data_IF_007301264957
#
_entry.id   IF_007301264957
#
_cell.length_a   1.000
_cell.length_b   1.000
_cell.length_c   1.000
_cell.angle_alpha   90.00
_cell.angle_beta   90.00
_cell.angle_gamma   90.00
#
_symmetry.space_group_name_H-M   'P 1'
#
loop_
_entity.id
_entity.type
_entity.pdbx_description
1 polymer ?
#
# COMPACT_ATOMS: atom_id res chain seq x y z
N UNK A 1 10.28 -23.02 2.89
CA UNK A 1 8.95 -21.96 3.50
C UNK A 1 8.61 -22.27 4.84
N UNK A 2 9.00 -23.62 5.59
CA UNK A 2 9.16 -23.91 6.96
C UNK A 2 9.61 -23.09 7.98
N UNK A 3 11.28 -22.71 7.23
CA UNK A 3 12.08 -22.26 7.90
C UNK A 3 11.72 -20.77 8.69
N UNK A 4 11.12 -20.13 6.82
CA UNK A 4 10.78 -18.65 6.94
C UNK A 4 9.72 -18.77 8.08
N UNK A 5 8.80 -19.29 7.94
CA UNK A 5 7.47 -18.89 8.90
C UNK A 5 7.83 -19.35 10.36
N UNK A 6 8.71 -20.23 10.67
CA UNK A 6 9.36 -20.12 11.73
C UNK A 6 10.00 -18.87 12.55
N UNK A 7 10.66 -18.09 11.76
CA UNK A 7 11.40 -17.21 12.09
C UNK A 7 10.22 -15.57 11.82
N UNK A 8 9.70 -15.92 10.95
CA UNK A 8 8.23 -15.14 10.99
C UNK A 8 7.49 -14.97 12.38
N UNK A 9 6.89 -16.52 12.91
CA UNK A 9 6.30 -16.41 13.85
C UNK A 9 7.09 -15.80 15.47
N UNK A 10 8.43 -16.40 15.19
CA UNK A 10 9.83 -15.74 16.41
C UNK A 10 9.65 -14.15 16.54
N UNK A 11 9.64 -13.87 15.28
CA UNK A 11 9.77 -12.57 15.06
C UNK A 11 8.12 -11.99 15.60
N UNK A 12 7.17 -12.55 15.89
CA UNK A 12 5.77 -11.15 15.77
C UNK A 12 5.63 -11.67 16.86
N UNK A 13 6.09 -13.09 17.84
CA UNK A 13 5.96 -13.50 19.29
C UNK A 13 7.07 -12.20 20.10
N UNK A 14 7.77 -11.70 19.22
CA UNK A 14 9.01 -11.15 20.19
C UNK A 14 8.12 -9.50 19.58
N UNK A 15 7.79 -9.19 18.84
CA UNK A 15 7.15 -8.03 18.89
C UNK A 15 6.12 -7.59 19.78
N UNK A 16 5.02 -8.66 19.91
CA UNK A 16 4.10 -8.48 20.87
C UNK A 16 4.28 -8.67 22.40
N UNK A 17 5.73 -9.25 22.54
CA UNK A 17 6.13 -9.32 23.83
C UNK A 17 7.03 -8.19 23.87
N UNK A 18 7.53 -7.07 22.97
CA UNK A 18 7.76 -5.86 23.21
C UNK A 18 6.81 -4.95 23.97
N UNK A 19 5.68 -5.47 22.96
CA UNK A 19 4.64 -4.39 23.13
C UNK A 19 3.94 -4.40 24.31
N UNK A 20 3.90 -5.67 24.79
CA UNK A 20 3.27 -5.83 26.29
C UNK A 20 4.16 -5.14 27.39
N UNK A 21 5.28 -4.99 27.26
CA UNK A 21 6.16 -4.21 28.10
C UNK A 21 5.96 -2.54 27.67
N UNK A 22 5.33 -2.25 26.31
CA UNK A 22 5.03 -0.68 26.61
C UNK A 22 3.97 -0.29 27.13
N UNK A 23 2.84 -1.53 27.38
CA UNK A 23 1.46 -1.64 27.60
C UNK A 23 1.39 -1.37 29.47
N UNK A 24 2.88 -2.50 29.72
CA UNK A 24 2.61 -2.64 31.11
C UNK A 24 3.18 -1.91 32.16
N UNK A 25 4.24 -1.37 31.10
CA UNK A 25 5.92 -0.97 32.26
C UNK A 25 5.36 0.43 31.48
N UNK A 26 6.06 0.98 30.34
CA UNK A 26 6.24 2.43 29.86
C UNK A 26 5.02 3.26 29.72
N UNK A 27 3.81 2.60 30.50
CA UNK A 27 2.50 3.59 30.05
C UNK A 27 2.38 4.07 31.21
N UNK A 28 3.26 3.66 32.02
CA UNK A 28 2.78 4.24 33.76
C UNK A 28 4.35 5.50 34.02
N UNK A 29 5.18 5.50 33.46
CA UNK A 29 6.14 6.46 33.33
C UNK A 29 5.79 7.73 32.49
N UNK A 30 6.23 9.03 33.29
CA UNK A 30 5.63 10.14 33.00
C UNK A 30 6.03 10.36 31.33
N UNK A 31 6.19 11.60 31.04
CA UNK A 31 6.05 11.79 29.36
C UNK A 31 7.25 12.60 29.75
N UNK A 32 7.54 12.16 28.39
CA UNK A 32 9.12 12.90 27.91
C UNK A 32 10.29 11.51 27.87
N UNK A 33 11.40 11.89 28.70
CA UNK A 33 12.74 11.55 28.66
C UNK A 33 12.63 10.23 29.58
N UNK A 34 12.01 9.99 30.37
CA UNK A 34 11.64 8.82 30.77
C UNK A 34 11.04 7.46 30.01
N UNK A 35 10.30 8.09 29.85
CA UNK A 35 9.52 6.88 28.82
C UNK A 35 10.06 6.76 27.55
N UNK A 36 10.83 7.82 27.20
CA UNK A 36 11.88 7.62 25.59
C UNK A 36 13.01 7.02 26.34
N UNK A 37 13.44 6.71 27.60
CA UNK A 37 14.65 5.94 28.29
C UNK A 37 13.96 4.94 28.03
N UNK A 38 13.22 4.47 28.46
CA UNK A 38 12.53 2.88 28.91
C UNK A 38 12.01 2.13 27.15
N UNK A 39 11.75 2.98 26.43
CA UNK A 39 11.57 2.74 24.68
C UNK A 39 12.73 2.36 23.85
N UNK A 40 13.81 3.21 24.31
CA UNK A 40 15.09 3.16 23.63
C UNK A 40 15.41 1.43 22.98
N UNK A 41 15.82 0.52 23.76
CA UNK A 41 15.49 -0.67 23.76
C UNK A 41 15.04 -1.19 22.60
N UNK A 42 13.58 -0.88 22.82
CA UNK A 42 12.22 -1.33 22.00
C UNK A 42 12.51 -0.74 20.24
N UNK A 43 12.89 0.14 20.38
CA UNK A 43 13.11 0.81 18.87
C UNK A 43 14.28 0.11 18.27
N UNK A 44 15.56 -0.03 18.91
CA UNK A 44 16.43 -0.90 18.78
C UNK A 44 15.89 -2.13 17.98
N UNK A 45 15.42 -3.02 19.12
CA UNK A 45 15.08 -4.13 18.41
C UNK A 45 14.00 -4.19 17.24
N UNK A 46 13.34 -3.10 17.01
CA UNK A 46 11.72 -3.00 16.34
C UNK A 46 13.15 -2.62 14.65
N UNK A 47 14.18 -2.04 14.64
CA UNK A 47 14.95 -2.14 13.49
C UNK A 47 15.47 -3.08 13.17
N UNK A 48 15.97 -3.67 14.18
CA UNK A 48 16.58 -5.21 14.08
C UNK A 48 15.57 -6.26 13.35
N UNK A 49 14.77 -5.89 14.01
CA UNK A 49 13.64 -7.58 13.19
C UNK A 49 13.37 -7.77 12.21
N UNK A 50 13.17 -7.09 10.89
CA UNK A 50 12.76 -7.39 9.90
C UNK A 50 14.33 -8.42 9.08
N UNK A 51 15.29 -8.00 9.90
CA UNK A 51 16.83 -8.53 9.48
C UNK A 51 16.65 -10.16 9.64
N UNK A 52 15.62 -10.75 9.92
CA UNK A 52 15.66 -12.11 10.74
C UNK A 52 14.66 -12.99 9.68
N UNK A 53 14.09 -11.99 8.19
CA UNK A 53 13.25 -13.08 7.61
C UNK A 53 14.41 -12.76 6.52
N UNK A 54 13.69 -13.76 5.00
CA UNK A 54 14.63 -13.49 4.05
C UNK A 54 13.36 -13.35 2.63
N UNK A 55 12.17 -13.77 2.89
CA UNK A 55 11.31 -13.08 1.72
C UNK A 55 11.14 -11.65 1.40
N UNK A 56 11.09 -11.75 0.32
CA UNK A 56 10.88 -9.63 0.03
C UNK A 56 10.16 -9.36 0.92
N UNK A 57 8.58 -9.82 0.50
CA UNK A 57 7.67 -9.51 1.03
C UNK A 57 7.44 -9.15 2.32
N UNK A 58 7.43 -10.46 3.03
CA UNK A 58 7.41 -10.29 5.08
C UNK A 58 8.43 -9.25 5.25
N UNK A 59 9.64 -9.22 4.59
CA UNK A 59 10.66 -8.56 5.36
C UNK A 59 10.18 -6.71 5.12
N UNK A 60 9.45 -6.53 3.53
CA UNK A 60 8.87 -5.10 3.58
C UNK A 60 7.64 -4.77 4.13
N UNK A 61 6.86 -5.75 4.37
CA UNK A 61 5.74 -6.06 5.57
C UNK A 61 5.97 -5.70 7.02
N UNK A 62 6.96 -6.64 7.35
CA UNK A 62 7.53 -6.26 8.83
C UNK A 62 8.13 -5.37 8.87
N UNK A 63 9.00 -4.60 8.04
CA UNK A 63 9.68 -3.12 7.98
C UNK A 63 9.35 -2.05 8.26
N UNK A 64 8.02 -2.20 7.25
CA UNK A 64 6.83 -0.60 7.53
C UNK A 64 5.82 -1.04 8.54
N UNK A 65 5.58 -2.26 8.91
CA UNK A 65 5.03 -1.85 10.66
C UNK A 65 5.65 -2.34 11.29
N UNK A 66 6.98 -2.86 12.00
CA UNK A 66 7.69 -2.22 13.13
C UNK A 66 8.71 -1.40 12.97
N UNK A 67 9.60 -1.53 11.88
CA UNK A 67 10.36 -0.47 12.04
C UNK A 67 10.26 1.17 11.92
N UNK A 68 8.78 1.20 11.20
CA UNK A 68 8.40 2.69 10.66
C UNK A 68 6.77 2.69 11.88
N UNK A 69 5.96 2.16 11.43
CA UNK A 69 4.80 2.51 12.12
C UNK A 69 5.04 2.19 13.43
N UNK A 70 5.26 1.25 13.87
CA UNK A 70 5.34 0.68 15.39
C UNK A 70 6.36 1.69 16.09
N UNK A 71 7.63 2.33 15.58
CA UNK A 71 8.40 3.01 15.89
C UNK A 71 7.84 4.46 16.16
N UNK A 72 7.59 4.84 14.72
CA UNK A 72 7.19 6.26 14.79
C UNK A 72 5.76 6.46 15.91
N UNK A 73 4.67 5.29 16.21
CA UNK A 73 3.74 5.55 17.43
C UNK A 73 3.98 5.34 18.64
N UNK A 74 4.99 4.52 19.35
CA UNK A 74 5.81 4.48 19.76
C UNK A 74 6.32 6.00 20.40
N UNK A 75 7.30 6.08 19.29
CA UNK A 75 7.81 7.62 19.72
C UNK A 75 6.82 8.92 20.42
N UNK A 76 5.34 8.64 19.35
CA UNK A 76 4.33 10.28 19.78
C UNK A 76 4.09 9.29 21.47
N UNK A 77 3.53 7.91 21.69
CA UNK A 77 3.56 8.00 22.70
C UNK A 77 4.60 8.13 24.02
N UNK A 78 5.80 8.30 23.61
CA UNK A 78 6.34 8.86 24.52
C UNK A 78 6.04 10.53 24.94
N UNK A 79 5.42 11.03 24.58
CA UNK A 79 5.36 12.29 24.59
C UNK A 79 3.89 12.25 24.58
N UNK A 80 2.86 11.57 25.32
CA UNK A 80 1.57 11.21 25.07
C UNK A 80 0.64 11.64 23.87
N UNK A 81 1.38 11.57 22.85
CA UNK A 81 0.44 11.82 21.95
C UNK A 81 -0.64 10.64 21.31
N UNK A 82 -1.58 10.77 21.01
CA UNK A 82 -2.24 10.08 19.88
C UNK A 82 -1.37 9.12 18.54
N UNK A 83 -1.34 8.18 18.32
CA UNK A 83 -2.70 7.12 18.94
C UNK A 83 -2.72 6.36 19.99
N UNK A 84 -1.74 6.52 20.56
CA UNK A 84 -1.25 5.10 21.79
C UNK A 84 -1.85 5.66 22.87
N UNK A 85 -1.27 7.11 22.89
CA UNK A 85 -1.85 7.62 24.54
C UNK A 85 -3.31 8.41 24.66
N UNK A 86 -4.35 8.23 25.71
CA UNK A 86 -4.21 7.63 26.71
C UNK A 86 -4.09 6.28 25.91
N UNK A 87 -3.56 5.44 26.88
CA UNK A 87 -3.39 3.73 25.97
C UNK A 87 -4.93 3.14 26.25
N UNK A 88 -5.35 2.38 25.13
CA UNK A 88 -6.90 1.52 25.29
C UNK A 88 -6.79 0.92 26.44
N UNK A 89 -8.13 0.29 27.10
CA UNK A 89 -7.69 -0.13 28.02
C UNK A 89 -7.46 -2.09 27.75
N UNK A 90 -7.88 -2.25 26.75
CA UNK A 90 -7.25 -3.56 26.02
C UNK A 90 -5.79 -3.54 25.47
N UNK A 91 -5.29 -4.43 26.12
CA UNK A 91 -4.07 -4.74 25.77
C UNK A 91 -3.57 -5.44 23.71
N UNK A 92 -4.64 -6.03 23.72
CA UNK A 92 -4.71 -6.52 21.93
C UNK A 92 -5.17 -5.22 21.09
N UNK A 93 -6.27 -4.45 21.82
CA UNK A 93 -6.30 -3.20 21.18
C UNK A 93 -4.93 -2.39 21.19
N UNK A 94 -4.26 -1.87 22.28
CA UNK A 94 -2.74 -1.50 22.34
C UNK A 94 -1.85 -1.89 21.28
N UNK A 95 -1.90 -3.29 20.70
CA UNK A 95 -0.66 -3.80 19.80
C UNK A 95 -1.44 -3.91 18.96
N UNK A 96 -2.51 -3.89 18.80
CA UNK A 96 -3.22 -3.92 17.21
C UNK A 96 -2.73 -2.22 16.73
N UNK A 97 -3.40 -1.20 17.55
CA UNK A 97 -2.66 0.10 16.88
C UNK A 97 -1.73 0.43 17.29
N UNK A 98 -0.57 0.06 17.43
CA UNK A 98 1.09 -0.10 17.42
C UNK A 98 1.17 -0.99 16.09
N UNK A 99 1.20 -1.97 15.96
CA UNK A 99 2.20 -2.93 15.32
C UNK A 99 1.19 -2.29 13.56
N UNK A 100 -0.26 -2.48 13.51
CA UNK A 100 -0.79 -2.38 12.11
C UNK A 100 -1.09 -1.04 11.83
N UNK A 101 -1.35 -0.86 10.01
CA UNK A 101 -2.05 0.60 9.62
C UNK A 101 -3.66 0.40 9.72
N UNK A 102 -3.30 0.81 11.37
CA UNK A 102 -4.73 0.98 11.50
C UNK A 102 -5.39 2.71 11.80
N UNK A 103 -6.53 2.98 12.11
CA UNK A 103 -6.62 3.86 11.98
C UNK A 103 -8.31 4.43 12.75
N UNK A 104 -8.63 4.19 14.04
CA UNK A 104 -9.77 4.07 14.52
C UNK A 104 -10.32 5.49 13.78
N UNK A 105 -11.75 5.44 13.01
CA UNK A 105 -12.64 6.63 12.66
C UNK A 105 -13.42 6.56 13.43
N UNK A 106 -13.55 7.50 14.23
CA UNK A 106 -14.62 8.66 15.22
C UNK A 106 -15.60 8.27 14.77
N UNK A 107 -16.74 7.65 15.62
CA UNK A 107 -17.87 7.27 15.22
C UNK A 107 -18.81 8.70 15.67
N UNK A 108 -18.55 9.70 14.48
CA UNK A 108 -19.47 10.76 14.06
C UNK A 108 -20.90 10.15 14.16
N UNK A 109 -21.95 10.44 14.51
CA UNK A 109 -23.63 10.15 14.83
C UNK A 109 -24.16 10.86 13.20
N UNK A 110 -23.29 10.42 11.96
CA UNK A 110 -24.18 10.91 11.01
C UNK A 110 -23.68 10.35 10.19
N UNK A 111 -23.51 8.77 9.45
CA UNK A 111 -23.40 8.61 8.02
C UNK A 111 -23.91 7.38 7.83
N UNK A 112 -25.07 7.46 6.90
CA UNK A 112 -25.56 6.38 6.55
C UNK A 112 -25.06 5.37 6.44
N UNK A 113 -25.98 3.99 6.78
CA UNK A 113 -25.25 2.65 6.00
C UNK A 113 -25.67 2.33 5.21
N UNK A 114 -24.86 2.61 4.29
CA UNK A 114 -24.93 2.29 2.60
C UNK A 114 -23.53 2.32 2.14
N UNK A 115 -22.22 1.00 2.36
CA UNK A 115 -21.27 1.01 1.55
C UNK A 115 -21.32 -0.08 0.46
N UNK A 116 -21.43 1.06 -1.30
CA UNK A 116 -21.98 0.15 -2.02
C UNK A 116 -21.25 -0.73 -2.96
N UNK A 117 -21.69 -1.36 -3.60
CA UNK A 117 -20.76 -3.09 -4.16
C UNK A 117 -19.42 -2.54 -5.05
N UNK A 118 -19.59 -1.05 -5.46
CA UNK A 118 -18.79 -0.38 -6.40
C UNK A 118 -16.85 -0.63 -5.80
N UNK A 119 -16.91 -0.54 -4.57
CA UNK A 119 -15.75 -1.06 -3.65
C UNK A 119 -15.36 -2.49 -3.54
N UNK A 120 -16.08 -3.33 -3.52
CA UNK A 120 -15.58 -4.88 -3.25
C UNK A 120 -15.21 -5.31 -5.06
N UNK A 121 -16.29 -4.58 -5.85
CA UNK A 121 -15.56 -4.69 -7.46
C UNK A 121 -14.29 -4.00 -7.94
N UNK A 122 -14.06 -2.84 -7.42
CA UNK A 122 -12.54 -2.32 -7.55
C UNK A 122 -11.52 -3.20 -7.07
N UNK A 123 -11.74 -3.53 -6.01
CA UNK A 123 -10.97 -4.69 -5.17
C UNK A 123 -10.31 -5.73 -5.94
N UNK A 124 -11.67 -6.48 -6.58
CA UNK A 124 -11.75 -7.67 -7.08
C UNK A 124 -10.46 -7.61 -8.70
N UNK A 125 -11.00 -6.12 -9.55
CA UNK A 125 -10.62 -5.32 -10.57
C UNK A 125 -9.20 -5.37 -10.41
N UNK A 126 -8.71 -5.00 -9.20
CA UNK A 126 -7.45 -4.87 -8.77
C UNK A 126 -6.09 -6.19 -8.99
N UNK A 127 -7.05 -6.70 -8.47
CA UNK A 127 -6.89 -8.61 -7.78
C UNK A 127 -6.34 -9.59 -9.26
N UNK A 128 -7.14 -8.58 -9.89
CA UNK A 128 -7.16 -9.60 -11.56
C UNK A 128 -6.11 -8.21 -12.16
N UNK A 129 -6.14 -7.34 -12.20
CA UNK A 129 -4.85 -6.24 -12.93
C UNK A 129 -3.55 -7.21 -11.95
N UNK A 130 -3.82 -7.26 -11.27
CA UNK A 130 -2.19 -8.13 -10.25
C UNK A 130 -2.10 -9.66 -11.23
N UNK A 131 -3.28 -10.70 -11.28
CA UNK A 131 -3.10 -11.71 -11.96
C UNK A 131 -2.39 -11.40 -13.15
N UNK A 132 -2.63 -10.75 -13.93
CA UNK A 132 -2.38 -10.60 -15.78
C UNK A 132 -1.40 -9.66 -15.92
N UNK A 133 -0.44 -8.34 -14.74
CA UNK A 133 0.56 -8.71 -14.52
C UNK A 133 1.41 -9.49 -14.15
N UNK A 134 1.33 -10.33 -13.52
CA UNK A 134 1.81 -11.53 -12.96
C UNK A 134 1.93 -12.21 -14.59
N UNK A 135 1.07 -12.91 -15.17
CA UNK A 135 0.72 -13.40 -16.32
C UNK A 135 1.99 -12.37 -18.06
N UNK A 136 1.69 -11.37 -17.46
CA UNK A 136 2.73 -10.56 -18.95
C UNK A 136 4.13 -10.89 -18.24
N UNK A 137 4.38 -10.94 -16.89
CA UNK A 137 6.11 -10.75 -16.79
C UNK A 137 6.75 -12.31 -16.75
N UNK A 138 5.43 -13.22 -17.53
CA UNK A 138 6.61 -14.69 -18.32
C UNK A 138 7.20 -14.00 -19.34
N UNK A 139 6.38 -13.12 -19.78
CA UNK A 139 7.06 -12.27 -21.87
C UNK A 139 7.72 -11.10 -21.84
N UNK A 140 8.04 -10.91 -19.92
CA UNK A 140 8.81 -9.79 -19.78
C UNK A 140 10.44 -9.16 -20.65
N UNK A 141 10.37 -10.63 -21.49
CA UNK A 141 12.20 -10.41 -22.16
C UNK A 141 11.16 -10.32 -23.62
N UNK A 142 10.86 -10.01 -23.52
CA UNK A 142 9.71 -9.84 -25.30
C UNK A 142 9.12 -8.48 -25.36
N UNK A 143 9.08 -7.83 -24.03
CA UNK A 143 8.47 -6.69 -24.03
C UNK A 143 9.28 -5.38 -23.78
N UNK A 144 8.69 -4.52 -24.46
CA UNK A 144 9.85 -3.39 -24.48
C UNK A 144 9.69 -2.62 -23.18
N UNK A 145 11.22 -2.19 -22.64
CA UNK A 145 11.87 -1.72 -21.27
C UNK A 145 10.58 -0.70 -20.55
N UNK A 146 9.92 0.41 -21.76
CA UNK A 146 9.13 1.15 -21.16
C UNK A 146 7.89 0.92 -20.15
N UNK A 147 7.49 -0.38 -21.08
CA UNK A 147 6.14 -1.33 -21.02
C UNK A 147 6.45 -2.10 -19.43
N UNK A 148 7.50 -2.93 -19.23
CA UNK A 148 8.01 -3.29 -18.19
C UNK A 148 7.89 -2.46 -16.99
N UNK A 149 8.77 -1.11 -17.20
CA UNK A 149 8.73 -0.37 -16.09
C UNK A 149 7.13 0.42 -15.83
N UNK A 150 6.18 0.53 -16.64
CA UNK A 150 5.03 0.78 -16.41
C UNK A 150 4.19 -0.10 -15.85
N UNK A 151 4.47 -1.17 -16.08
CA UNK A 151 3.57 -2.89 -15.04
C UNK A 151 4.55 -2.47 -13.44
N UNK A 152 6.15 -2.25 -13.58
CA UNK A 152 6.34 -2.24 -12.07
C UNK A 152 5.33 -0.76 -11.01
N UNK A 153 5.27 0.26 -12.10
CA UNK A 153 4.52 1.16 -11.45
C UNK A 153 3.21 0.94 -11.10
N UNK A 154 2.61 0.18 -11.94
CA UNK A 154 1.17 -0.19 -11.56
C UNK A 154 1.11 -1.42 -10.64
N UNK A 155 2.12 -2.45 -10.75
CA UNK A 155 2.44 -3.25 -9.94
C UNK A 155 2.32 -3.11 -8.41
N UNK A 156 3.80 -2.12 -8.16
CA UNK A 156 4.14 -1.60 -6.67
C UNK A 156 2.37 -0.88 -6.09
N UNK A 157 1.81 0.22 -7.14
CA UNK A 157 0.54 0.79 -6.41
C UNK A 157 -0.18 -0.12 -5.66
N UNK A 158 -0.98 -1.60 -6.76
CA UNK A 158 -1.89 -2.12 -6.49
C UNK A 158 -1.32 -3.16 -5.08
N UNK A 159 -0.09 -3.42 -5.24
CA UNK A 159 0.35 -4.61 -4.38
C UNK A 159 0.39 -3.79 -2.56
N UNK A 160 0.76 -2.80 -2.95
CA UNK A 160 0.90 -1.78 -1.53
C UNK A 160 -0.80 -1.64 -1.10
N UNK A 161 -1.17 -1.43 -2.51
CA UNK A 161 -2.79 -0.96 -1.76
C UNK A 161 -3.46 -2.52 -1.14
N UNK A 162 -2.74 -3.56 -1.36
CA UNK A 162 -3.97 -4.79 -1.39
C UNK A 162 -3.32 -5.42 -0.01
N UNK A 163 -1.92 -5.08 0.09
CA UNK A 163 -1.10 -5.48 1.29
C UNK A 163 -1.76 -4.57 2.29
N UNK A 164 -1.80 -3.72 2.59
CA UNK A 164 -2.41 -2.58 3.57
C UNK A 164 -3.70 -3.05 3.38
N UNK A 165 -4.57 -3.12 3.31
CA UNK A 165 -6.36 -3.57 2.93
C UNK A 165 -6.13 -5.15 3.69
N UNK A 166 -5.25 -5.89 3.28
CA UNK A 166 -5.27 -7.60 3.99
C UNK A 166 -4.59 -7.40 5.49
N UNK A 167 -3.79 -6.74 5.52
CA UNK A 167 -2.85 -6.73 7.20
C UNK A 167 -4.31 -5.78 8.02
N UNK A 168 -5.27 -4.48 7.43
CA UNK A 168 -6.64 -4.27 7.87
C UNK A 168 -7.91 -5.55 8.24
N UNK A 169 -7.71 -6.48 7.94
CA UNK A 169 -8.95 -7.50 8.04
C UNK A 169 -8.64 -7.62 9.47
N UNK A 170 -7.89 -8.62 10.22
CA UNK A 170 -7.99 -9.25 11.44
C UNK A 170 -8.62 -8.09 12.44
N UNK A 171 -7.78 -6.49 12.32
CA UNK A 171 -8.33 -5.47 12.97
C UNK A 171 -9.56 -5.22 13.06
N UNK A 172 -10.18 -5.47 11.52
CA UNK A 172 -11.32 -4.75 11.64
C UNK A 172 -12.43 -5.89 12.21
N UNK A 173 -12.04 -7.25 12.04
CA UNK A 173 -12.90 -8.36 12.79
C UNK A 173 -13.01 -8.64 13.92
N UNK A 174 -11.81 -8.23 14.81
CA UNK A 174 -11.54 -8.76 16.00
C UNK A 174 -12.31 -7.28 17.16
N UNK A 175 -12.03 -5.53 15.97
CA UNK A 175 -12.07 -4.49 17.07
C UNK A 175 -13.47 -3.50 16.77
N UNK A 176 -13.84 -3.99 15.49
CA UNK A 176 -14.94 -3.31 14.54
C UNK A 176 -14.34 -2.08 14.12
N UNK A 177 -13.28 -1.56 14.15
CA UNK A 177 -12.83 -0.08 13.82
C UNK A 177 -12.84 -0.25 12.50
N UNK A 178 -13.63 0.85 11.96
CA UNK A 178 -13.30 1.29 11.24
C UNK A 178 -12.30 1.96 10.16
N UNK A 179 -11.77 1.39 9.43
CA UNK A 179 -9.98 1.72 8.90
C UNK A 179 -10.34 2.76 7.68
N UNK A 180 -9.56 3.35 7.78
CA UNK A 180 -9.51 4.82 6.76
C UNK A 180 -9.01 4.05 5.34
N UNK A 181 -9.49 4.72 4.11
CA UNK A 181 -8.66 3.95 2.98
C UNK A 181 -7.02 4.27 2.92
N UNK A 182 -6.38 3.87 2.32
CA UNK A 182 -4.80 3.88 2.81
C UNK A 182 -4.18 4.34 1.88
N UNK A 183 -5.20 4.32 0.43
CA UNK A 183 -5.22 5.15 -0.73
C UNK A 183 -6.35 5.90 -1.33
N UNK A 184 -6.44 6.98 -1.77
CA UNK A 184 -7.78 7.52 -2.38
C UNK A 184 -6.79 7.97 -3.70
N UNK A 185 -7.62 6.67 -4.85
CA UNK A 185 -7.46 6.66 -6.35
C UNK A 185 -6.01 7.93 -6.93
N UNK A 186 -4.51 7.74 -6.33
CA UNK A 186 -3.57 8.52 -6.84
C UNK A 186 -3.53 8.79 -8.11
N UNK A 187 -3.84 7.65 -9.18
CA UNK A 187 -3.87 8.60 -10.31
C UNK A 187 -4.98 10.01 -11.09
N UNK A 188 -6.26 9.64 -9.90
CA UNK A 188 -7.07 11.51 -9.86
C UNK A 188 -6.27 12.46 -9.30
N UNK A 189 -4.64 12.58 -9.00
CA UNK A 189 -4.36 13.85 -8.40
C UNK A 189 -4.56 14.75 -9.66
N UNK A 190 -4.48 15.93 -8.75
CA UNK A 190 -4.45 17.17 -9.81
C UNK A 190 -2.96 18.20 -9.46
N UNK A 191 -2.01 17.33 -8.77
CA UNK A 191 -0.74 18.41 -8.19
C UNK A 191 -0.25 17.16 -7.40
N UNK A 192 1.06 17.86 -7.25
CA UNK A 192 2.18 16.53 -6.26
C UNK A 192 1.97 16.93 -5.18
N UNK A 193 1.06 18.11 -4.01
CA UNK A 193 0.83 18.30 -2.79
C UNK A 193 -0.11 17.53 -2.69
N UNK A 194 -1.35 17.07 -3.74
CA UNK A 194 -2.42 16.26 -3.61
C UNK A 194 -1.95 15.19 -3.53
N UNK A 195 -1.04 14.50 -4.34
CA UNK A 195 -0.64 13.05 -4.47
C UNK A 195 -0.13 12.92 -3.23
N UNK A 196 0.98 13.04 -2.69
CA UNK A 196 1.46 12.96 -1.36
C UNK A 196 0.84 13.44 -0.14
N UNK A 197 0.18 14.24 -0.62
CA UNK A 197 -0.18 14.75 1.14
C UNK A 197 -1.90 14.60 1.51
N UNK A 198 -2.45 13.96 0.04
CA UNK A 198 -4.08 13.16 0.25
C UNK A 198 -3.92 11.60 -0.47
N UNK A 199 -3.41 11.14 -1.40
CA UNK A 199 -4.33 10.43 -2.29
C UNK A 199 -3.24 8.96 -1.93
N UNK A 200 -2.04 9.39 -1.62
CA UNK A 200 -0.62 8.33 -1.86
C UNK A 200 -0.51 8.24 -0.59
N UNK A 201 -0.80 6.75 0.35
CA UNK A 201 -0.13 5.95 1.15
C UNK A 201 -0.47 7.34 2.45
N UNK A 202 -1.90 7.45 2.76
CA UNK A 202 -2.45 7.82 3.94
C UNK A 202 -1.91 7.42 5.30
N UNK A 203 -1.77 6.71 5.41
CA UNK A 203 -0.58 5.69 6.52
C UNK A 203 0.59 6.31 6.61
N UNK A 204 1.21 6.76 5.98
CA UNK A 204 2.37 7.14 5.78
C UNK A 204 2.36 8.70 6.39
N UNK A 205 1.40 9.68 5.81
CA UNK A 205 1.23 10.67 6.04
C UNK A 205 0.69 11.23 7.24
N UNK A 206 0.20 10.43 7.43
CA UNK A 206 -0.66 10.45 8.99
C UNK A 206 0.34 10.33 10.09
N UNK A 207 1.57 9.46 9.77
CA UNK A 207 2.30 9.02 10.88
C UNK A 207 3.31 10.50 11.12
N UNK A 208 3.85 10.66 9.92
CA UNK A 208 4.89 11.58 9.34
C UNK A 208 4.19 13.23 10.03
N UNK A 209 3.00 13.36 9.90
CA UNK A 209 2.35 14.20 10.15
C UNK A 209 2.35 14.96 11.72
N UNK A 210 2.08 14.74 12.53
CA UNK A 210 2.29 14.19 14.08
C UNK A 210 3.73 14.56 14.81
N UNK A 211 4.59 13.55 13.77
CA UNK A 211 6.16 13.18 14.46
C UNK A 211 6.90 13.67 13.50
N UNK A 212 6.82 14.43 12.51
CA UNK A 212 8.46 15.54 11.93
C UNK A 212 7.12 16.80 11.32
N UNK A 213 6.16 16.81 10.75
CA UNK A 213 5.83 18.32 10.15
C UNK A 213 4.99 19.14 10.98
N UNK A 214 4.21 18.75 11.98
CA UNK A 214 3.80 19.30 13.46
C UNK A 214 5.03 19.92 14.06
N UNK A 215 6.32 19.16 15.03
CA UNK A 215 6.76 20.15 15.47
C UNK A 215 7.89 20.96 14.43
N UNK A 216 8.52 20.33 12.97
CA UNK A 216 9.48 21.11 12.56
C UNK A 216 8.66 22.88 12.42
N UNK A 217 7.03 22.26 12.12
CA UNK A 217 6.97 23.61 11.86
C UNK A 217 6.75 24.43 12.65
N UNK A 218 5.84 23.96 13.67
CA UNK A 218 6.34 24.61 15.54
C UNK A 218 7.47 25.31 15.40
N UNK A 219 8.46 24.89 15.18
CA UNK A 219 10.35 25.38 15.62
C UNK A 219 10.46 26.89 14.55
N UNK A 220 9.87 26.24 13.29
CA UNK A 220 10.42 26.81 12.16
C UNK A 220 9.55 28.03 11.92
N UNK A 221 8.22 28.46 12.69
CA UNK A 221 7.38 29.11 12.79
C UNK A 221 8.33 30.24 13.99
N UNK A 222 8.50 30.07 14.75
CA UNK A 222 9.30 30.90 15.24
C UNK A 222 10.79 31.48 14.53
N UNK A 223 11.45 31.01 13.58
CA UNK A 223 12.29 31.31 12.82
C UNK A 223 12.16 31.74 11.70
N UNK A 224 11.29 31.66 11.03
CA UNK A 224 11.06 31.94 9.21
C UNK A 224 9.48 32.76 9.67
N UNK A 225 8.99 32.60 10.62
CA UNK A 225 7.57 33.21 10.37
C UNK A 225 6.46 32.27 9.90
N UNK A 226 5.33 32.35 10.26
CA UNK A 226 3.66 31.41 10.12
C UNK A 226 3.75 31.24 8.61
N UNK A 227 4.33 32.16 7.80
CA UNK A 227 3.81 32.21 6.34
C UNK A 227 4.91 31.49 5.46
N UNK A 228 5.93 30.68 6.28
CA UNK A 228 7.18 29.87 5.32
C UNK A 228 7.38 29.07 6.42
N UNK A 229 7.12 28.72 7.21
CA UNK A 229 6.72 27.89 8.57
C UNK A 229 6.38 26.04 7.78
N UNK A 230 5.98 26.39 6.66
CA UNK A 230 5.51 24.93 6.32
C UNK A 230 6.50 24.40 4.98
N UNK A 231 7.54 25.11 4.25
CA UNK A 231 8.49 24.97 3.68
C UNK A 231 9.61 23.79 4.03
N UNK A 232 10.59 24.41 4.99
CA UNK A 232 11.12 23.60 6.24
C UNK A 232 10.74 22.04 6.85
N UNK A 233 9.14 22.24 6.89
CA UNK A 233 8.39 21.40 7.85
C UNK A 233 8.24 20.26 6.41
N UNK A 234 7.85 20.74 5.13
CA UNK A 234 7.55 19.55 4.21
C UNK A 234 9.02 19.17 3.74
N UNK A 235 10.27 20.04 3.38
CA UNK A 235 11.48 19.41 3.36
C UNK A 235 11.92 18.22 4.45
N UNK A 236 11.95 18.42 5.76
CA UNK A 236 12.09 17.46 6.79
C UNK A 236 11.13 16.04 6.73
N UNK A 237 10.29 16.31 6.63
CA UNK A 237 9.08 15.13 5.95
C UNK A 237 9.69 14.30 4.80
N UNK A 238 9.89 14.62 3.84
CA UNK A 238 10.45 14.51 2.82
C UNK A 238 11.62 13.65 2.98
N UNK A 239 12.78 14.09 3.82
CA UNK A 239 13.66 13.65 3.90
C UNK A 239 13.73 12.20 5.28
N UNK A 240 12.24 12.61 6.19
CA UNK A 240 12.73 11.45 7.20
C UNK A 240 11.86 10.36 6.26
N UNK A 241 11.02 10.79 5.39
CA UNK A 241 10.42 9.69 4.59
C UNK A 241 11.35 9.24 3.67
N UNK A 242 12.28 9.33 2.92
CA UNK A 242 13.46 9.16 2.16
C UNK A 242 14.70 8.14 3.03
N UNK A 243 15.14 8.69 4.08
CA UNK A 243 15.87 7.98 5.28
C UNK A 243 14.76 6.53 5.52
N UNK A 244 13.60 6.48 5.57
CA UNK A 244 13.02 5.50 6.20
C UNK A 244 12.74 4.20 4.84
N UNK A 245 12.42 4.95 3.91
CA UNK A 245 12.74 4.29 2.35
C UNK A 245 13.98 3.22 2.12
N UNK A 246 15.41 4.24 2.73
CA UNK A 246 16.63 3.68 2.38
C UNK A 246 17.09 2.50 3.19
N UNK A 247 16.34 2.70 4.08
CA UNK A 247 16.44 1.69 5.49
C UNK A 247 15.33 0.16 4.95
N UNK A 248 14.38 0.31 4.39
CA UNK A 248 13.61 -0.10 3.53
C UNK A 248 14.21 -1.11 2.98
N UNK A 249 14.84 -0.33 1.43
CA UNK A 249 15.78 -0.87 0.47
C UNK A 249 16.92 -1.60 1.04
N UNK A 250 17.10 -1.24 2.00
CA UNK A 250 18.49 -2.44 2.48
C UNK A 250 18.09 -3.52 3.35
N UNK A 251 17.13 -3.67 4.16
CA UNK A 251 16.11 -4.36 4.48
C UNK A 251 16.00 -5.61 3.27
N UNK A 252 15.21 -5.28 2.06
CA UNK A 252 14.83 -5.40 0.69
C UNK A 252 16.29 -6.40 0.19
N UNK A 253 17.13 -5.27 -0.13
CA UNK A 253 18.47 -5.62 -0.93
C UNK A 253 19.19 -6.33 -0.60
N UNK A 254 19.61 -6.17 0.92
CA UNK A 254 20.82 -6.88 2.07
C UNK A 254 22.31 -5.72 1.56
N UNK A 255 22.23 -4.94 0.59
CA UNK A 255 23.47 -3.89 0.05
C UNK A 255 23.53 -2.98 0.68
N UNK A 256 24.60 -2.01 0.78
CA UNK A 256 24.43 -0.78 1.55
C UNK A 256 23.38 -0.02 0.65
N UNK A 257 23.47 0.84 1.01
CA UNK A 257 22.29 2.52 0.99
C UNK A 257 23.28 3.23 -0.30
N UNK A 258 22.49 2.77 -1.44
CA UNK A 258 23.21 3.92 -2.30
C UNK A 258 22.45 5.55 -2.63
N UNK A 259 22.12 5.63 -1.94
CA UNK A 259 20.88 7.35 -1.40
C UNK A 259 20.26 7.68 -2.36
N UNK A 260 19.60 6.71 -3.58
CA UNK A 260 18.63 6.60 -4.34
C UNK A 260 17.77 6.93 -4.54
N UNK A 261 17.05 6.08 -4.02
CA UNK A 261 15.65 6.26 -3.00
C UNK A 261 15.61 7.96 -1.98
N UNK A 262 16.36 8.21 -1.57
CA UNK A 262 16.49 9.30 -0.52
C UNK A 262 16.35 10.48 -1.53
N UNK A 263 17.37 10.32 -2.46
CA UNK A 263 17.15 11.16 -3.61
C UNK A 263 15.99 12.05 -4.36
N UNK A 264 15.26 10.62 -4.52
CA UNK A 264 14.21 10.55 -5.02
C UNK A 264 13.14 11.24 -3.94
N UNK A 265 13.18 10.96 -2.82
CA UNK A 265 11.87 11.99 -1.79
C UNK A 265 12.42 13.31 -1.62
N UNK A 266 13.61 13.45 -1.43
CA UNK A 266 14.29 14.78 -1.30
C UNK A 266 13.53 16.04 -2.62
N UNK A 267 13.94 15.30 -3.83
CA UNK A 267 13.31 16.22 -4.69
C UNK A 267 11.97 16.20 -5.18
N UNK A 268 11.04 15.57 -4.84
CA UNK A 268 9.86 15.58 -4.46
C UNK A 268 9.62 16.48 -3.13
N UNK A 269 9.89 16.82 -2.16
CA UNK A 269 10.30 17.53 -1.16
C UNK A 269 10.44 18.39 -1.50
N UNK A 270 11.29 19.35 -2.63
CA UNK A 270 11.77 20.06 -3.21
C UNK A 270 10.72 20.99 -4.21
N UNK A 271 10.05 19.69 -5.03
CA UNK A 271 8.92 20.16 -5.94
C UNK A 271 7.83 20.62 -5.43
N UNK A 272 7.25 19.77 -4.28
CA UNK A 272 6.11 19.92 -3.25
C UNK A 272 6.19 21.64 -2.84
N UNK A 273 7.28 21.55 -2.39
CA UNK A 273 7.59 23.07 -1.21
C UNK A 273 7.91 24.19 -2.50
N UNK A 274 7.97 24.42 -3.92
CA UNK A 274 7.78 25.07 -4.91
C UNK A 274 6.68 25.07 -4.97
N UNK A 275 5.94 24.03 -5.46
CA UNK A 275 4.40 24.36 -5.59
C UNK A 275 3.64 24.95 -4.35
N UNK A 276 4.20 24.60 -3.14
CA UNK A 276 3.20 25.64 -2.48
C UNK A 276 3.97 27.02 -2.75
N UNK A 277 4.85 27.48 -2.97
CA UNK A 277 5.63 28.79 -3.18
C UNK A 277 4.47 29.50 -4.58
N UNK A 278 4.61 28.70 -5.72
CA UNK A 278 3.67 28.87 -6.66
C UNK A 278 2.38 29.34 -6.48
N UNK A 279 1.59 28.19 -5.65
CA UNK A 279 0.06 28.64 -5.50
C UNK A 279 0.24 29.65 -4.35
N UNK A 280 1.52 30.31 -3.76
CA UNK A 280 1.08 31.49 -2.81
C UNK A 280 1.20 32.68 -3.59
N UNK A 281 2.04 32.74 -4.65
CA UNK A 281 2.49 33.92 -5.41
C UNK A 281 1.76 34.33 -6.56
N UNK A 282 1.38 33.16 -7.49
CA UNK A 282 0.53 32.91 -8.48
C UNK A 282 -0.86 33.17 -8.23
N UNK A 283 -1.60 34.67 -8.58
CA UNK A 283 -3.07 34.78 -8.84
C UNK A 283 -3.56 33.20 -9.12
N UNK A 284 -4.88 33.15 -9.28
CA UNK A 284 -5.72 31.61 -9.14
C UNK A 284 -5.78 31.50 -10.19
N UNK A 285 -6.07 32.52 -11.68
CA UNK A 285 -6.79 32.64 -12.67
C UNK A 285 -5.45 32.46 -13.74
N UNK A 286 -4.00 32.73 -13.38
CA UNK A 286 -3.04 32.28 -14.27
C UNK A 286 -2.38 30.34 -13.60
N UNK A 287 -3.26 29.66 -12.62
CA UNK A 287 -3.03 28.76 -12.73
C UNK A 287 -3.57 27.68 -13.42
N UNK A 288 -2.93 26.03 -14.00
CA UNK A 288 -3.21 25.55 -14.85
C UNK A 288 -4.18 24.85 -14.60
N UNK A 289 -5.35 23.81 -15.12
CA UNK A 289 -5.95 23.58 -15.40
C UNK A 289 -6.04 22.54 -14.35
N UNK A 290 -6.70 21.63 -13.54
CA UNK A 290 -6.64 20.38 -12.53
C UNK A 290 -5.85 19.13 -13.39
N UNK A 291 -6.46 19.05 -14.51
CA UNK A 291 -6.71 17.81 -15.51
C UNK A 291 -4.45 17.47 -16.15
N UNK A 292 -4.48 19.21 -16.31
CA UNK A 292 -3.31 19.38 -17.09
C UNK A 292 -2.11 19.22 -15.91
N UNK A 293 -1.95 20.04 -14.77
CA UNK A 293 -1.43 20.09 -13.55
C UNK A 293 -1.48 18.17 -13.09
N UNK A 294 -2.35 17.69 -13.04
CA UNK A 294 -2.74 16.50 -12.52
C UNK A 294 -1.39 15.47 -13.69
N UNK A 295 -1.69 15.44 -14.73
CA UNK A 295 -0.92 14.80 -15.90
C UNK A 295 0.41 14.85 -15.78
N UNK A 296 0.94 16.71 -15.48
CA UNK A 296 2.64 16.67 -15.51
C UNK A 296 2.94 16.18 -13.55
N UNK A 297 2.08 16.40 -13.37
CA UNK A 297 2.22 15.44 -11.79
C UNK A 297 2.41 13.95 -11.31
N UNK A 298 1.73 13.53 -12.47
CA UNK A 298 1.68 12.00 -12.67
C UNK A 298 3.01 11.45 -13.38
N UNK A 299 3.56 12.34 -14.84
CA UNK A 299 4.76 12.12 -15.70
C UNK A 299 5.93 12.74 -14.63
N UNK A 300 5.63 13.44 -13.51
CA UNK A 300 6.89 13.79 -12.75
C UNK A 300 7.24 12.63 -11.91
N UNK A 301 5.93 11.82 -11.50
CA UNK A 301 6.33 10.82 -10.52
C UNK A 301 7.11 9.87 -11.22
N UNK A 302 6.31 9.13 -12.46
CA UNK A 302 6.44 8.50 -12.85
C UNK A 302 7.75 8.59 -13.61
N UNK A 303 8.70 9.29 -14.17
CA UNK A 303 10.33 9.38 -14.62
C UNK A 303 10.70 9.49 -13.03
N UNK A 304 10.49 10.32 -12.63
CA UNK A 304 11.76 9.95 -11.10
C UNK A 304 11.48 8.96 -10.75
N UNK A 305 10.32 8.11 -10.15
CA UNK A 305 10.34 6.66 -10.46
C UNK A 305 11.23 5.68 -10.96
N UNK A 306 11.47 5.91 -11.87
CA UNK A 306 11.93 4.99 -13.43
C UNK A 306 13.83 5.49 -13.30
N UNK A 307 14.07 6.86 -12.73
CA UNK A 307 15.18 7.29 -12.54
C UNK A 307 15.90 6.83 -11.31
N UNK A 308 15.20 7.11 -10.20
CA UNK A 308 15.62 7.43 -8.68
C UNK A 308 14.90 6.14 -7.66
N UNK A 309 14.19 5.79 -7.65
CA UNK A 309 13.13 4.45 -7.10
C UNK A 309 13.33 3.29 -7.33
N UNK A 310 13.47 2.85 -8.59
CA UNK A 310 13.67 1.48 -9.26
C UNK A 310 14.40 0.83 -9.64
N UNK A 311 15.76 1.89 -9.93
CA UNK A 311 16.97 1.15 -10.13
C UNK A 311 17.39 0.06 -9.56
N UNK A 312 17.56 1.10 -8.10
CA UNK A 312 18.52 -0.30 -6.43
C UNK A 312 17.63 -1.29 -6.72
N UNK A 313 16.30 -1.31 -6.98
CA UNK A 313 15.81 -2.43 -6.77
C UNK A 313 16.10 -3.11 -7.64
N UNK A 314 15.31 -3.14 -8.94
CA UNK A 314 16.29 -3.79 -10.52
C UNK A 314 17.53 -4.44 -10.00
N UNK A 315 19.03 -3.47 -9.98
CA UNK A 315 20.21 -4.25 -9.89
C UNK A 315 20.29 -4.77 -9.04
N UNK A 316 20.01 -5.28 -8.01
CA UNK A 316 20.02 -6.35 -6.88
C UNK A 316 18.76 -7.39 -7.16
N UNK A 317 18.06 -7.32 -8.25
CA UNK A 317 17.67 -8.54 -8.37
C UNK A 317 15.97 -8.77 -7.62
N UNK A 318 15.51 -7.59 -6.85
CA UNK A 318 14.63 -7.66 -5.84
C UNK A 318 13.30 -8.22 -6.57
N UNK A 319 12.91 -7.51 -8.26
CA UNK A 319 11.63 -7.78 -8.95
C UNK A 319 11.77 -9.41 -9.10
N UNK A 320 13.08 -9.83 -9.74
CA UNK A 320 12.77 -11.41 -9.90
C UNK A 320 12.68 -12.16 -8.57
N UNK A 321 13.30 -11.52 -7.97
CA UNK A 321 12.88 -12.13 -6.05
C UNK A 321 11.37 -11.88 -5.87
N UNK A 322 10.48 -11.18 -6.24
CA UNK A 322 9.37 -10.91 -5.99
C UNK A 322 8.05 -11.67 -6.97
N UNK A 323 8.99 -12.04 -7.85
CA UNK A 323 8.11 -12.51 -8.97
C UNK A 323 8.19 -14.08 -8.63
N UNK A 324 9.73 -14.49 -8.47
CA UNK A 324 9.44 -15.68 -8.03
C UNK A 324 8.55 -16.31 -6.74
N UNK A 325 8.68 -15.60 -5.90
CA UNK A 325 8.02 -15.84 -4.29
C UNK A 325 6.07 -16.28 -4.45
N UNK A 326 5.62 -15.30 -5.78
CA UNK A 326 4.53 -15.31 -5.79
C UNK A 326 4.09 -16.92 -7.14
N UNK A 327 5.41 -16.87 -7.56
CA UNK A 327 4.78 -18.24 -8.59
C UNK A 327 5.09 -19.26 -7.37
N UNK A 328 6.02 -19.51 -6.31
CA UNK A 328 5.74 -20.65 -5.40
C UNK A 328 4.35 -20.28 -4.89
N UNK A 329 3.78 -19.52 -4.61
CA UNK A 329 2.36 -19.15 -4.05
C UNK A 329 1.42 -19.39 -4.52
N UNK A 330 1.33 -19.58 -6.17
CA UNK A 330 0.49 -19.82 -6.69
C UNK A 330 0.49 -21.45 -7.10
N UNK A 331 1.63 -22.06 -6.85
CA UNK A 331 2.15 -23.74 -7.23
C UNK A 331 1.51 -24.10 -5.78
N UNK A 332 1.76 -23.40 -4.87
CA UNK A 332 0.77 -23.98 -3.49
C UNK A 332 -0.77 -24.32 -3.52
N UNK A 333 -1.05 -23.17 -4.10
CA UNK A 333 -2.63 -23.14 -4.52
C UNK A 333 -3.50 -24.22 -5.23
N UNK A 334 -2.50 -24.22 -6.48
CA UNK A 334 -2.74 -25.57 -7.93
C UNK A 334 -2.20 -26.55 -6.73
N UNK A 335 -1.18 -26.85 -6.23
CA UNK A 335 -1.49 -28.41 -5.32
C UNK A 335 -2.40 -29.09 -4.11
N UNK A 336 -2.60 -27.71 -3.70
CA UNK A 336 -3.75 -27.47 -2.31
C UNK A 336 -4.96 -28.07 -3.00
N UNK A 337 -5.50 -28.00 -4.25
CA UNK A 337 -6.80 -28.11 -4.58
C UNK A 337 -6.84 -29.01 -5.72
N UNK A 338 -7.74 -30.31 -5.30
CA UNK A 338 -7.52 -31.34 -5.83
C UNK A 338 -8.59 -30.59 -7.19
N UNK A 339 -7.81 -30.69 -8.71
CA UNK A 339 -8.37 -30.69 -9.86
C UNK A 339 -9.85 -30.94 -10.07
N UNK A 340 -10.16 -32.07 -9.33
CA UNK A 340 -11.66 -31.91 -9.48
C UNK A 340 -12.69 -31.45 -8.94
N UNK A 341 -12.47 -30.49 -8.09
CA UNK A 341 -13.33 -29.44 -7.11
C UNK A 341 -13.06 -28.19 -7.76
N UNK A 342 -12.16 -27.79 -8.58
CA UNK A 342 -12.15 -26.46 -8.39
C UNK A 342 -12.96 -26.03 -10.05
N UNK A 343 -12.84 -27.06 -11.16
CA UNK A 343 -13.62 -27.06 -12.15
C UNK A 343 -15.30 -26.97 -11.87
N UNK A 344 -15.57 -28.36 -11.24
CA UNK A 344 -16.93 -28.36 -10.72
C UNK A 344 -17.55 -27.29 -10.05
N UNK A 345 -16.94 -26.25 -8.70
CA UNK A 345 -17.20 -25.41 -7.83
C UNK A 345 -17.03 -24.04 -9.06
N UNK A 346 -16.31 -23.65 -10.21
CA UNK A 346 -15.88 -22.49 -10.86
C UNK A 346 -17.13 -22.82 -11.70
N UNK A 347 -17.35 -23.93 -12.56
CA UNK A 347 -18.46 -24.11 -13.31
C UNK A 347 -20.02 -24.31 -12.83
N UNK A 348 -20.20 -24.61 -11.20
CA UNK A 348 -21.70 -24.04 -10.59
C UNK A 348 -21.65 -22.99 -10.23
N UNK A 349 -21.01 -22.30 -10.04
CA UNK A 349 -20.47 -20.62 -9.35
C UNK A 349 -20.63 -19.50 -10.97
N UNK A 350 -20.54 -19.99 -11.66
CA UNK A 350 -20.19 -19.64 -13.01
C UNK A 350 -21.57 -19.61 -13.77
N UNK A 351 -22.53 -20.70 -13.71
CA UNK A 351 -23.79 -20.93 -13.92
C UNK A 351 -24.81 -20.35 -12.95
N UNK A 352 -24.90 -20.52 -11.44
CA UNK A 352 -25.29 -20.08 -11.16
C UNK A 352 -25.40 -18.38 -11.19
N UNK A 353 -24.54 -17.53 -11.43
CA UNK A 353 -23.87 -16.56 -11.47
C UNK A 353 -24.96 -15.88 -13.07
N UNK A 354 -24.51 -17.07 -14.09
CA UNK A 354 -25.19 -16.52 -15.27
C UNK A 354 -27.10 -16.62 -15.30
N UNK A 355 -27.58 -17.98 -14.51
CA UNK A 355 -28.92 -17.68 -14.13
C UNK A 355 -29.44 -16.69 -13.47
N UNK A 356 -28.63 -16.21 -12.40
CA UNK A 356 -29.22 -15.06 -12.09
C UNK A 356 -29.13 -13.83 -12.45
N UNK A 357 -28.32 -13.69 -13.28
CA UNK A 357 -28.68 -12.65 -14.63
C UNK A 357 -29.50 -12.22 -15.77
N UNK A 358 -30.13 -13.48 -15.80
CA UNK A 358 -31.73 -13.88 -16.35
C UNK A 358 -31.04 -14.04 -17.70
N UNK A 359 -29.98 -15.13 -17.77
CA UNK A 359 -28.97 -15.03 -19.46
C UNK A 359 -29.07 -16.44 -19.64
N UNK A 360 -30.24 -17.04 -20.16
CA UNK A 360 -30.98 -18.66 -21.16
C UNK A 360 -31.37 -19.24 -20.23
N UNK A 361 -32.13 -19.94 -20.84
CA UNK A 361 -32.80 -21.43 -20.40
C UNK A 361 -31.62 -22.58 -20.35
N UNK A 362 -31.60 -23.55 -19.54
CA UNK A 362 -30.92 -24.83 -19.72
C UNK A 362 -31.14 -25.15 -21.07
N UNK A 363 -29.88 -25.70 -21.76
CA UNK A 363 -29.77 -26.28 -23.20
C UNK A 363 -28.59 -27.33 -22.60
N UNK A 364 -29.25 -28.64 -22.59
CA UNK A 364 -28.23 -29.46 -21.62
C UNK A 364 -26.64 -29.71 -22.50
N UNK A 365 -26.01 -29.33 -21.96
CA UNK A 365 -24.13 -29.62 -22.63
C UNK A 365 -24.07 -31.57 -22.49
N UNK A 366 -23.54 -31.62 -23.82
CA UNK A 366 -23.09 -33.35 -23.86
C UNK A 366 -21.57 -33.41 -22.98
N UNK A 367 -21.88 -34.68 -22.24
CA UNK A 367 -20.65 -34.91 -21.39
C UNK A 367 -19.51 -35.10 -22.27
N UNK A 368 -18.15 -34.38 -22.25
CA UNK A 368 -17.42 -35.10 -22.87
C UNK A 368 -15.85 -35.43 -21.83
N UNK A 369 -15.22 -36.28 -21.83
CA UNK A 369 -14.83 -37.44 -20.64
C UNK A 369 -13.11 -36.56 -20.60
N UNK A 370 -12.35 -36.79 -19.66
CA UNK A 370 -11.31 -36.07 -18.81
C UNK A 370 -10.09 -37.17 -19.63
N UNK A 371 -10.00 -36.03 -20.81
CA UNK A 371 -8.15 -35.86 -21.20
C UNK A 371 -8.24 -34.53 -22.06
N UNK A 372 -7.36 -33.49 -21.70
CA UNK A 372 -6.89 -32.57 -23.20
C UNK A 372 -7.69 -31.14 -22.94
N UNK A 373 -8.20 -30.59 -22.01
CA UNK A 373 -8.55 -29.16 -22.17
C UNK A 373 -7.64 -27.91 -21.90
N UNK A 374 -6.85 -27.54 -22.34
CA UNK A 374 -6.47 -26.20 -22.29
C UNK A 374 -7.30 -25.59 -22.38
N UNK A 375 -8.06 -24.69 -21.18
CA UNK A 375 -9.23 -23.70 -20.85
C UNK A 375 -8.38 -22.20 -21.33
N UNK A 376 -7.40 -21.89 -20.99
CA UNK A 376 -7.32 -20.81 -21.34
C UNK A 376 -7.59 -20.24 -22.43
N UNK A 377 -7.91 -20.53 -23.63
CA UNK A 377 -8.44 -19.66 -25.22
C UNK A 377 -10.08 -20.04 -24.90
N UNK A 378 -10.32 -20.20 -24.16
CA UNK A 378 -11.90 -20.02 -23.53
C UNK A 378 -12.37 -18.74 -22.67
N UNK A 379 -11.18 -19.38 -21.99
CA UNK A 379 -11.62 -18.08 -20.65
C UNK A 379 -11.02 -16.77 -21.58
N UNK A 380 -10.06 -16.84 -22.64
CA UNK A 380 -9.02 -15.66 -23.17
C UNK A 380 -10.62 -15.00 -24.22
N UNK A 381 -10.93 -15.71 -24.59
CA UNK A 381 -12.06 -15.80 -25.67
C UNK A 381 -13.50 -15.07 -25.15
N UNK A 382 -13.66 -15.39 -23.80
CA UNK A 382 -14.58 -15.13 -23.20
C UNK A 382 -14.21 -13.43 -22.83
N UNK A 383 -13.25 -13.30 -22.47
CA UNK A 383 -12.57 -11.70 -21.60
C UNK A 383 -12.44 -11.04 -22.97
N UNK A 384 -12.11 -11.39 -23.97
CA UNK A 384 -11.87 -10.38 -25.68
C UNK A 384 -13.45 -9.91 -26.33
N UNK A 385 -14.37 -11.50 -25.75
CA UNK A 385 -15.52 -11.05 -26.14
C UNK A 385 -16.87 -10.30 -25.22
N UNK A 386 -15.83 -10.19 -24.06
CA UNK A 386 -16.68 -8.90 -23.21
C UNK A 386 -15.96 -7.46 -23.11
N UNK A 387 -15.11 -7.26 -23.92
CA UNK A 387 -14.51 -6.23 -24.17
C UNK A 387 -14.43 -5.82 -25.40
N UNK A 388 -15.02 -6.76 -26.48
CA UNK A 388 -15.57 -5.92 -27.79
C UNK A 388 -17.23 -5.64 -27.55
N UNK A 389 -18.04 -5.97 -27.03
CA UNK A 389 -19.18 -5.86 -27.12
C UNK A 389 -19.57 -4.68 -26.04
N UNK A 390 -18.81 -4.29 -24.76
CA UNK A 390 -18.95 -2.79 -24.41
C UNK A 390 -18.78 -1.70 -25.17
N UNK A 391 -17.59 -1.77 -26.54
CA UNK A 391 -17.29 -1.46 -27.76
C UNK A 391 -18.68 -1.14 -28.26
N UNK A 392 -19.49 -2.23 -28.87
CA UNK A 392 -20.60 -1.71 -29.28
C UNK A 392 -21.48 -1.18 -29.02
N UNK A 393 -21.61 -0.96 -27.39
CA UNK A 393 -22.80 -0.17 -26.59
C UNK A 393 -22.97 0.76 -26.34
N UNK A 394 -21.36 1.63 -26.46
CA UNK A 394 -20.77 3.14 -26.23
C UNK A 394 -21.26 3.57 -28.00
N UNK A 395 -20.52 2.69 -29.43
CA UNK A 395 -21.00 3.31 -30.04
C UNK A 395 -22.47 3.86 -30.73
N UNK A 396 -23.75 3.25 -30.07
CA UNK A 396 -24.94 3.20 -30.19
C UNK A 396 -25.87 4.55 -29.11
N UNK A 397 -24.92 5.41 -28.06
CA UNK A 397 -24.96 6.11 -27.42
C UNK A 397 -24.93 7.81 -28.35
N UNK A 398 -23.86 7.40 -29.11
CA UNK A 398 -23.69 8.93 -30.19
C UNK A 398 -24.46 8.93 -31.69
N UNK A 399 -25.58 7.96 -31.76
CA UNK A 399 -26.47 8.38 -33.27
C UNK A 399 -28.02 8.76 -32.41
N UNK A 400 -28.34 8.90 -30.96
CA UNK A 400 -29.80 9.17 -31.01
C UNK A 400 -29.57 10.86 -29.94
N UNK A 401 -29.49 11.75 -30.72
CA UNK A 401 -30.28 12.75 -30.54
C UNK A 401 -31.38 13.28 -31.35
#
# INVERSE_FOLDING_TARGET
MENELHNLIKLWISAIISLCYCYYISSKLPKGIFKLFSLTPIFIFFLYLPLTVSSVHLVGITAFFLSWLANFKLLLFCFDQPPLSPPPSNLFHFISLASLPIKPKQKTPSQNKFKPPQRSILFAIKVLIVALLYHCYSYKQNLHKNVVLAMYCVHTYIELELTLALAAIPARAMFGLEIKPQFNEPYLTTSLQDFWGRRWNLMVTSILRPTVYYPIRRISTRLVGSSWASLPAIIAVFVVSGLMHELIYYYLTRVAPTWEVTWFFILHGVAVAAEVVVKKVVPENMRLHPVVSGALALGFVAVTAVWLFFPQLLRNGVDEKTIGEYCKLMDLLKGSVPARHVSGWLAEHVALFASSLGVCELRQWPSLGPCELDLWPYVMSWVLGFALRAESMSSLCEQGS
#
